data_IF_731657862738
#
_entry.id   IF_731657862738
#
_cell.length_a   1.000
_cell.length_b   1.000
_cell.length_c   1.000
_cell.angle_alpha   90.00
_cell.angle_beta   90.00
_cell.angle_gamma   90.00
#
_symmetry.space_group_name_H-M   'P 1'
#
loop_
_entity.id
_entity.type
_entity.pdbx_description
1 polymer ?
#
# COMPACT_ATOMS: atom_id res chain seq x y z
N UNK A 1 1.90 33.68 -4.49
CA UNK A 1 0.88 34.30 -4.17
C UNK A 1 -0.28 34.48 -5.56
N UNK A 2 -0.06 35.11 -6.49
CA UNK A 2 -1.03 35.19 -7.67
C UNK A 2 -0.34 33.85 -9.06
N UNK A 3 0.60 33.11 -8.79
CA UNK A 3 0.99 31.64 -9.37
C UNK A 3 0.26 30.67 -8.75
N UNK A 4 0.13 30.78 -7.44
CA UNK A 4 -0.71 29.57 -7.02
C UNK A 4 -2.39 29.38 -6.65
N UNK A 5 -2.62 31.02 -7.04
CA UNK A 5 -3.76 31.14 -7.46
C UNK A 5 -4.50 30.63 -9.18
N UNK A 6 -3.51 31.21 -10.02
CA UNK A 6 -3.79 30.62 -11.21
C UNK A 6 -3.54 28.66 -11.24
N UNK A 7 -2.84 28.21 -10.71
CA UNK A 7 -2.28 26.86 -10.42
C UNK A 7 -3.68 26.31 -10.03
N UNK A 8 -4.30 27.06 -8.99
CA UNK A 8 -5.44 26.06 -8.32
C UNK A 8 -6.38 26.78 -9.29
N UNK A 9 -6.82 27.51 -10.05
CA UNK A 9 -7.77 27.98 -11.11
C UNK A 9 -8.22 26.84 -12.44
N UNK A 10 -6.80 26.55 -12.48
CA UNK A 10 -6.47 25.30 -13.80
C UNK A 10 -6.86 24.31 -13.42
N UNK A 11 -6.66 23.81 -12.32
CA UNK A 11 -6.64 22.52 -11.72
C UNK A 11 -8.12 22.43 -11.15
N UNK A 12 -9.04 23.42 -11.20
CA UNK A 12 -10.69 23.45 -10.59
C UNK A 12 -10.75 23.20 -12.50
N UNK A 13 -10.88 23.70 -13.27
CA UNK A 13 -11.39 23.76 -14.03
C UNK A 13 -11.01 22.35 -15.67
N UNK A 14 -9.53 21.83 -15.02
CA UNK A 14 -9.38 20.57 -15.60
C UNK A 14 -10.15 19.51 -14.89
N UNK A 15 -10.27 19.50 -13.30
CA UNK A 15 -11.60 19.06 -13.01
C UNK A 15 -12.81 19.16 -13.54
N UNK A 16 -13.19 20.14 -13.61
CA UNK A 16 -14.46 20.47 -13.83
C UNK A 16 -14.90 19.59 -15.37
N UNK A 17 -13.80 19.82 -16.42
CA UNK A 17 -13.95 19.21 -17.22
C UNK A 17 -13.97 17.78 -17.35
N UNK A 18 -13.35 16.78 -16.64
CA UNK A 18 -13.20 15.54 -16.20
C UNK A 18 -14.97 15.34 -15.78
N UNK A 19 -15.28 16.38 -14.72
CA UNK A 19 -16.39 15.73 -14.26
C UNK A 19 -17.76 16.35 -15.35
N UNK A 20 -18.00 16.56 -16.16
CA UNK A 20 -18.33 17.16 -16.95
C UNK A 20 -18.46 15.92 -18.00
N UNK A 21 -17.36 15.21 -18.63
CA UNK A 21 -17.13 14.24 -19.25
C UNK A 21 -17.89 12.77 -18.34
N UNK A 22 -17.65 12.88 -17.29
CA UNK A 22 -17.96 11.20 -16.31
C UNK A 22 -19.89 11.55 -16.11
N UNK A 23 -20.09 13.04 -15.90
CA UNK A 23 -21.76 13.11 -15.72
C UNK A 23 -22.41 12.50 -17.19
N UNK A 24 -22.10 12.83 -18.30
CA UNK A 24 -22.37 12.43 -20.02
C UNK A 24 -22.18 10.90 -19.97
N UNK A 25 -21.37 10.45 -18.78
CA UNK A 25 -21.05 8.92 -19.22
C UNK A 25 -22.06 8.68 -18.70
N UNK A 26 -22.59 8.72 -16.87
CA UNK A 26 -23.35 8.37 -16.04
C UNK A 26 -24.45 8.50 -17.22
N UNK A 27 -24.98 9.67 -17.66
CA UNK A 27 -26.37 9.72 -18.36
C UNK A 27 -26.53 8.41 -19.40
N UNK A 28 -25.13 8.20 -20.51
CA UNK A 28 -24.85 7.24 -21.45
C UNK A 28 -25.68 5.71 -21.09
N UNK A 29 -24.53 5.40 -19.41
CA UNK A 29 -24.98 4.40 -19.37
C UNK A 29 -26.66 4.15 -18.43
N UNK A 30 -27.41 5.00 -18.36
CA UNK A 30 -28.47 5.03 -17.86
C UNK A 30 -28.91 5.46 -16.57
N UNK A 31 -27.99 5.95 -15.85
CA UNK A 31 -27.99 6.49 -14.32
C UNK A 31 -29.00 7.49 -14.50
N UNK A 32 -30.08 7.54 -12.69
CA UNK A 32 -31.17 8.44 -13.11
C UNK A 32 -31.02 9.73 -13.17
N UNK A 33 -31.63 10.88 -13.41
CA UNK A 33 -31.01 12.09 -12.85
C UNK A 33 -31.03 12.71 -11.50
N UNK A 34 -31.89 11.75 -10.68
CA UNK A 34 -31.66 12.02 -9.33
C UNK A 34 -30.21 11.52 -8.68
N UNK A 35 -30.04 9.99 -9.24
CA UNK A 35 -28.26 9.71 -8.82
C UNK A 35 -27.41 10.92 -9.25
N UNK A 36 -27.43 10.87 -10.28
CA UNK A 36 -26.78 12.21 -11.13
C UNK A 36 -26.90 13.73 -10.11
N UNK A 37 -27.74 13.95 -10.15
CA UNK A 37 -27.49 15.33 -9.17
C UNK A 37 -27.63 15.18 -7.64
N UNK A 38 -27.32 13.89 -6.96
CA UNK A 38 -26.43 13.77 -5.76
C UNK A 38 -25.33 13.66 -6.27
N UNK A 39 -24.95 13.07 -6.86
CA UNK A 39 -23.64 12.72 -7.48
C UNK A 39 -22.70 13.98 -7.69
N UNK A 40 -23.57 15.23 -8.30
CA UNK A 40 -23.02 16.35 -8.52
C UNK A 40 -23.57 17.88 -7.63
N UNK A 41 -24.24 17.03 -6.78
CA UNK A 41 -24.59 18.15 -5.71
C UNK A 41 -23.51 19.26 -5.30
N UNK A 42 -23.52 20.36 -4.75
CA UNK A 42 -22.52 21.18 -4.47
C UNK A 42 -21.97 20.40 -3.40
N UNK A 43 -22.95 19.78 -2.51
CA UNK A 43 -22.59 19.27 -1.23
C UNK A 43 -21.18 17.96 -1.58
N UNK A 44 -21.55 17.30 -2.39
CA UNK A 44 -20.93 15.94 -3.22
C UNK A 44 -19.76 16.68 -4.07
N UNK A 45 -19.75 17.55 -4.31
CA UNK A 45 -18.42 18.08 -4.56
C UNK A 45 -17.42 18.74 -3.86
N UNK A 46 -18.55 19.34 -2.74
CA UNK A 46 -17.65 19.54 -1.76
C UNK A 46 -16.92 18.51 -1.15
N UNK A 47 -17.88 17.70 -0.74
CA UNK A 47 -17.31 16.52 -0.15
C UNK A 47 -16.04 15.58 -0.66
N UNK A 48 -16.10 16.24 -2.33
CA UNK A 48 -15.51 14.82 -3.19
C UNK A 48 -14.43 16.13 -3.11
N UNK A 49 -14.34 16.74 -3.90
CA UNK A 49 -13.54 17.90 -3.83
C UNK A 49 -12.68 18.74 -2.81
N UNK A 50 -13.55 17.97 -1.78
CA UNK A 50 -12.97 18.65 -0.18
C UNK A 50 -13.04 19.39 0.21
N UNK A 51 -13.24 19.95 1.44
CA UNK A 51 -12.47 20.94 2.02
C UNK A 51 -11.57 20.32 1.74
N UNK A 52 -10.47 20.39 1.22
CA UNK A 52 -9.23 19.70 0.81
C UNK A 52 -8.95 18.96 2.04
N UNK A 53 -9.32 17.81 1.47
CA UNK A 53 -8.82 16.42 2.65
C UNK A 53 -7.12 17.25 3.23
N UNK A 54 -6.91 17.37 4.23
CA UNK A 54 -6.42 19.00 4.64
C UNK A 54 -5.07 18.50 4.09
N UNK A 55 -4.69 19.49 2.99
CA UNK A 55 -3.83 19.54 2.48
C UNK A 55 -2.64 20.07 3.23
N UNK A 56 -2.06 18.82 3.96
CA UNK A 56 -1.42 19.46 5.20
C UNK A 56 -0.40 20.62 5.06
N UNK A 57 0.13 21.63 5.71
CA UNK A 57 0.53 22.51 5.33
C UNK A 57 2.14 21.97 6.00
N UNK A 58 2.79 22.68 5.00
CA UNK A 58 4.15 22.38 5.50
C UNK A 58 4.97 21.51 6.69
N UNK A 59 4.26 22.67 7.73
CA UNK A 59 4.33 22.89 8.96
C UNK A 59 3.74 21.42 9.64
N UNK A 60 2.60 21.52 8.97
CA UNK A 60 1.72 20.08 10.03
C UNK A 60 2.07 18.77 9.59
N UNK A 61 2.71 18.60 8.34
CA UNK A 61 3.14 17.24 8.10
C UNK A 61 4.52 17.16 8.65
N UNK A 62 5.17 18.38 8.34
CA UNK A 62 6.60 18.29 9.43
C UNK A 62 6.21 17.57 11.48
N UNK A 63 5.39 18.41 12.04
CA UNK A 63 4.61 17.78 13.21
C UNK A 63 4.44 16.07 12.98
N UNK A 64 2.96 16.02 12.31
CA UNK A 64 2.90 14.55 12.38
C UNK A 64 3.80 13.69 11.99
N UNK A 65 5.41 13.90 11.09
CA UNK A 65 6.17 13.06 10.38
C UNK A 65 7.40 13.13 12.14
N UNK A 66 7.38 14.02 13.20
CA UNK A 66 8.20 13.90 14.14
C UNK A 66 7.63 13.23 15.40
N UNK A 67 6.10 13.86 15.35
CA UNK A 67 5.23 12.08 16.36
C UNK A 67 5.16 11.25 15.60
N UNK A 68 5.57 10.60 14.64
CA UNK A 68 5.52 9.02 14.03
C UNK A 68 7.07 8.79 14.32
N UNK A 69 8.10 9.46 14.10
CA UNK A 69 9.33 8.98 14.51
C UNK A 69 9.11 8.51 16.03
N UNK A 70 8.80 9.77 17.27
CA UNK A 70 8.75 9.63 18.55
C UNK A 70 7.68 8.59 18.61
N UNK A 71 6.85 8.33 18.17
CA UNK A 71 6.04 7.11 18.27
C UNK A 71 6.28 5.49 18.11
N UNK A 72 7.23 5.58 17.12
CA UNK A 72 7.87 4.48 16.16
C UNK A 72 9.15 3.88 17.14
N UNK A 73 9.90 5.24 18.19
CA UNK A 73 10.92 5.02 18.60
C UNK A 73 11.84 4.82 17.33
N UNK A 74 11.85 5.69 16.13
CA UNK A 74 12.13 5.49 15.29
C UNK A 74 13.80 6.37 14.85
N UNK A 75 14.06 6.83 15.43
CA UNK A 75 15.35 7.63 15.84
C UNK A 75 16.44 6.60 16.14
N UNK A 76 17.56 7.19 15.97
CA UNK A 76 19.00 6.31 16.57
C UNK A 76 19.30 6.89 17.48
N UNK A 77 19.70 6.18 18.68
CA UNK A 77 19.76 6.84 20.53
C UNK A 77 20.96 7.27 20.12
N UNK A 78 22.12 6.96 19.21
CA UNK A 78 23.12 7.80 19.37
C UNK A 78 23.52 8.84 18.68
N UNK A 79 22.56 9.66 17.79
CA UNK A 79 22.96 10.88 17.23
C UNK A 79 22.86 12.11 18.22
N UNK A 80 24.53 12.61 17.97
CA UNK A 80 24.42 13.80 18.66
C UNK A 80 23.59 15.30 19.08
N UNK A 81 23.83 15.93 19.84
CA UNK A 81 23.09 16.64 20.73
C UNK A 81 22.30 17.80 20.09
N UNK A 82 22.93 17.92 18.58
CA UNK A 82 22.55 19.04 17.80
C UNK A 82 21.21 18.91 17.14
N UNK A 83 20.51 17.44 16.94
CA UNK A 83 18.93 17.39 17.31
C UNK A 83 17.92 17.25 15.77
N UNK A 84 19.47 17.00 14.91
CA UNK A 84 18.86 16.63 13.85
C UNK A 84 19.08 14.53 13.52
N UNK A 85 17.92 14.23 13.37
CA UNK A 85 17.49 12.79 13.28
C UNK A 85 18.46 12.12 11.87
N UNK A 86 19.34 11.94 11.81
CA UNK A 86 19.87 12.32 10.62
C UNK A 86 19.95 10.47 10.00
N UNK A 87 19.43 9.41 10.96
CA UNK A 87 18.81 8.25 10.37
C UNK A 87 17.84 7.25 10.88
N UNK A 88 17.18 6.98 10.34
CA UNK A 88 15.74 6.71 10.79
C UNK A 88 15.34 5.13 10.40
N UNK A 89 14.90 4.55 11.32
CA UNK A 89 14.64 2.93 11.18
C UNK A 89 13.54 2.84 10.29
N UNK A 90 13.54 1.87 9.20
CA UNK A 90 12.84 1.29 8.44
C UNK A 90 12.00 -0.03 8.65
N UNK A 91 11.22 -0.39 9.37
CA UNK A 91 10.61 -1.51 9.97
C UNK A 91 10.25 -2.77 8.36
N UNK A 92 10.52 -2.47 7.34
CA UNK A 92 10.43 -3.69 6.21
C UNK A 92 11.85 -3.89 5.92
N UNK A 93 12.70 -2.86 5.75
CA UNK A 93 14.25 -3.32 5.43
C UNK A 93 15.23 -4.11 6.15
N UNK A 94 14.74 -3.42 7.74
CA UNK A 94 15.10 -4.05 9.28
C UNK A 94 16.87 -3.04 9.65
N UNK A 95 16.74 -2.05 9.06
CA UNK A 95 18.17 -1.05 9.02
C UNK A 95 17.49 0.08 8.77
N UNK A 96 18.50 1.21 9.63
CA UNK A 96 18.45 3.11 9.96
C UNK A 96 18.61 3.09 8.05
N UNK A 97 18.14 4.48 8.05
CA UNK A 97 18.81 4.88 6.65
C UNK A 97 18.48 6.48 6.72
N UNK A 98 19.45 6.92 6.18
CA UNK A 98 19.25 8.68 6.21
C UNK A 98 18.30 9.04 5.96
N UNK A 99 17.88 10.16 7.44
CA UNK A 99 16.34 10.60 7.01
C UNK A 99 15.47 10.95 5.82
N UNK A 100 16.23 11.63 4.86
CA UNK A 100 15.70 11.76 3.20
C UNK A 100 15.26 10.53 2.63
N UNK A 101 15.62 9.26 2.46
CA UNK A 101 15.43 8.02 2.18
C UNK A 101 14.39 7.41 3.28
N UNK A 102 13.68 8.10 4.10
CA UNK A 102 12.06 7.29 4.87
C UNK A 102 11.81 8.14 4.89
N UNK A 103 10.01 7.61 4.29
CA UNK A 103 9.02 8.60 4.30
C UNK A 103 8.29 7.78 5.29
N UNK A 104 7.22 8.96 5.85
CA UNK A 104 6.18 8.39 6.91
C UNK A 104 5.02 8.22 6.19
N UNK A 105 4.75 7.02 5.48
CA UNK A 105 3.37 6.38 4.93
C UNK A 105 2.29 6.92 5.39
N UNK A 106 1.54 7.37 4.72
CA UNK A 106 0.11 7.29 5.24
C UNK A 106 -0.49 5.91 4.87
N UNK A 107 -1.16 4.89 5.51
CA UNK A 107 -1.91 3.73 5.25
C UNK A 107 -2.67 3.90 4.54
N UNK A 108 -3.85 4.63 5.29
CA UNK A 108 -4.99 5.36 4.48
C UNK A 108 -4.54 6.91 4.09
N UNK A 109 -4.66 7.17 2.94
CA UNK A 109 -4.25 8.72 2.18
C UNK A 109 -5.03 9.84 2.76
N UNK A 110 -3.91 10.50 2.99
CA UNK A 110 -4.56 11.93 3.78
C UNK A 110 -5.66 12.40 2.96
N UNK A 111 -5.52 12.57 1.35
CA UNK A 111 -7.35 12.80 0.54
C UNK A 111 -7.92 11.82 0.57
N UNK A 112 -7.75 11.19 1.11
CA UNK A 112 -9.16 9.91 1.54
C UNK A 112 -10.63 10.94 2.12
N UNK A 113 -11.99 11.33 1.66
CA UNK A 113 -13.02 11.68 1.65
C UNK A 113 -13.36 11.39 2.92
N UNK A 114 -13.45 12.20 4.11
CA UNK A 114 -14.27 12.28 5.02
C UNK A 114 -15.52 11.08 5.18
N UNK A 115 -16.54 11.00 4.52
CA UNK A 115 -16.92 9.94 4.27
C UNK A 115 -17.15 8.74 3.82
N UNK A 116 -15.94 8.81 3.59
CA UNK A 116 -15.50 7.27 2.76
C UNK A 116 -15.10 6.27 4.44
N UNK A 117 -14.60 6.78 5.00
CA UNK A 117 -13.71 6.79 6.25
C UNK A 117 -15.39 6.47 6.99
N UNK A 118 -15.75 7.31 7.01
CA UNK A 118 -17.09 6.98 8.14
C UNK A 118 -18.31 5.92 7.16
N UNK A 119 -18.40 5.77 6.01
CA UNK A 119 -18.97 4.81 5.54
C UNK A 119 -17.84 3.55 5.82
N UNK A 120 -16.79 3.51 5.25
CA UNK A 120 -16.16 2.25 5.76
C UNK A 120 -16.21 1.37 6.84
N UNK A 121 -15.86 2.27 8.17
CA UNK A 121 -15.45 2.20 9.54
C UNK A 121 -16.69 2.37 10.31
N UNK A 122 -18.05 3.24 9.98
CA UNK A 122 -18.99 3.69 10.65
C UNK A 122 -18.16 5.14 11.29
N UNK A 123 -19.65 5.52 12.91
CA UNK A 123 -19.18 6.80 13.23
C UNK A 123 -18.17 6.62 13.77
N UNK A 124 -17.04 7.34 13.48
CA UNK A 124 -15.28 7.07 14.00
C UNK A 124 -15.23 8.83 13.62
N UNK A 125 -14.36 9.43 14.68
CA UNK A 125 -13.96 10.90 14.67
C UNK A 125 -12.97 10.50 13.65
N UNK A 126 -13.49 10.58 12.23
CA UNK A 126 -12.62 10.23 11.21
C UNK A 126 -10.84 11.36 10.73
N UNK A 127 -11.05 12.19 11.38
CA UNK A 127 -9.56 13.04 11.75
C UNK A 127 -9.05 12.89 11.98
N UNK A 128 -9.46 12.20 13.92
CA UNK A 128 -8.73 11.28 14.73
C UNK A 128 -8.16 10.27 14.08
N UNK A 129 -8.70 9.63 13.22
CA UNK A 129 -8.29 8.45 12.36
C UNK A 129 -7.37 8.49 11.39
N UNK A 130 -7.92 9.53 10.66
CA UNK A 130 -6.52 10.06 9.72
C UNK A 130 -5.38 10.83 10.38
N UNK A 131 -5.59 11.24 11.33
CA UNK A 131 -4.05 11.98 12.08
C UNK A 131 -3.64 11.27 12.92
N UNK A 132 -4.15 9.65 12.86
CA UNK A 132 -4.12 8.90 14.28
C UNK A 132 -2.29 8.19 14.05
N UNK A 133 -1.22 8.83 14.75
CA UNK A 133 0.03 7.35 14.35
C UNK A 133 0.01 6.16 13.91
N UNK A 134 -1.47 5.80 14.35
CA UNK A 134 -2.01 4.66 13.98
C UNK A 134 -2.23 4.48 12.50
N UNK A 135 -2.24 5.51 12.08
CA UNK A 135 -2.50 5.61 10.50
C UNK A 135 -1.01 5.98 9.68
N UNK A 136 -0.21 6.00 10.15
CA UNK A 136 1.07 5.88 9.85
C UNK A 136 2.45 4.54 9.68
N UNK A 137 3.35 5.21 8.95
CA UNK A 137 4.22 3.61 9.16
C UNK A 137 5.87 4.49 8.27
N UNK A 138 6.67 4.25 9.12
CA UNK A 138 8.24 4.67 8.33
C UNK A 138 8.41 3.38 7.44
N UNK A 139 8.86 3.92 6.65
CA UNK A 139 9.34 3.59 5.35
C UNK A 139 10.47 3.59 4.50
N UNK A 140 11.36 3.05 4.05
CA UNK A 140 12.40 3.31 2.57
C UNK A 140 11.16 3.99 1.44
N UNK A 141 11.86 5.12 1.01
CA UNK A 141 11.55 5.44 -0.12
C UNK A 141 10.61 5.18 -1.23
N UNK A 142 11.45 3.82 -1.50
CA UNK A 142 11.05 3.10 -2.76
C UNK A 142 9.83 1.37 -2.39
N UNK A 143 9.95 1.94 -1.08
CA UNK A 143 9.16 0.69 -0.65
C UNK A 143 7.95 1.52 -0.19
N UNK A 144 7.77 3.09 -0.16
CA UNK A 144 6.75 3.48 0.23
C UNK A 144 5.72 3.64 -1.00
N UNK A 145 6.30 4.16 -2.01
CA UNK A 145 5.91 4.34 -3.76
C UNK A 145 4.81 2.90 -3.84
N UNK A 146 5.46 1.48 -3.71
CA UNK A 146 4.93 0.77 -3.98
C UNK A 146 3.78 0.13 -3.10
N UNK A 147 3.89 0.67 -2.07
CA UNK A 147 3.00 0.45 -0.94
C UNK A 147 2.15 1.11 -1.86
N UNK A 148 2.03 2.72 -1.33
CA UNK A 148 0.79 3.70 -2.03
C UNK A 148 0.27 3.56 -3.73
N UNK A 149 1.34 3.10 -4.67
CA UNK A 149 0.86 1.99 -5.78
C UNK A 149 0.09 0.81 -5.91
N UNK A 150 -0.31 0.59 -4.53
CA UNK A 150 -0.68 -1.25 -4.14
C UNK A 150 0.09 -2.08 -5.10
N UNK A 151 0.76 -2.19 -5.06
CA UNK A 151 1.82 -3.30 -5.61
C UNK A 151 2.38 -4.28 -4.41
N UNK A 152 2.64 -3.58 -3.37
CA UNK A 152 2.60 -4.24 -1.95
C UNK A 152 1.51 -4.25 -0.93
N UNK A 153 1.28 -4.61 0.05
CA UNK A 153 0.66 -4.54 1.63
C UNK A 153 1.31 -5.00 2.53
N UNK A 154 0.63 -4.32 3.43
CA UNK A 154 1.64 -4.89 5.00
C UNK A 154 0.23 -5.44 5.64
N UNK A 155 0.51 -7.19 6.31
CA UNK A 155 -0.83 -7.99 6.85
C UNK A 155 -0.46 -8.76 8.33
N UNK A 156 -0.95 -8.61 8.79
CA UNK A 156 -0.35 -9.89 9.71
C UNK A 156 0.36 -11.27 9.25
N UNK A 157 1.53 -11.59 10.56
CA UNK A 157 1.97 -12.75 9.98
C UNK A 157 0.99 -13.73 10.50
N UNK A 158 0.70 -14.65 9.59
CA UNK A 158 0.04 -15.82 10.60
C UNK A 158 0.79 -17.07 11.24
N UNK A 159 2.19 -16.41 11.89
CA UNK A 159 2.68 -17.88 12.50
C UNK A 159 2.68 -17.27 14.33
N UNK A 160 2.01 -16.73 14.53
CA UNK A 160 1.33 -16.81 16.03
C UNK A 160 -0.22 -17.65 15.78
N UNK A 161 0.31 -18.48 16.54
CA UNK A 161 -0.81 -19.53 17.55
C UNK A 161 -1.19 -18.13 18.67
N UNK A 162 -2.78 -18.33 18.67
CA UNK A 162 -3.80 -17.52 19.71
C UNK A 162 -3.37 -17.68 20.81
N UNK A 163 -2.17 -18.13 21.49
CA UNK A 163 -1.80 -18.06 22.75
C UNK A 163 -1.33 -16.88 23.88
N UNK A 164 -0.82 -16.66 23.06
CA UNK A 164 0.12 -15.23 23.28
C UNK A 164 -0.65 -13.97 23.18
N UNK A 165 -1.65 -13.47 24.11
CA UNK A 165 -2.30 -12.40 23.98
C UNK A 165 -2.12 -11.03 24.24
N UNK A 166 -0.92 -11.41 24.69
CA UNK A 166 0.19 -10.19 25.22
C UNK A 166 1.21 -9.55 24.71
N UNK A 167 1.67 -10.26 23.22
CA UNK A 167 2.64 -9.82 22.42
C UNK A 167 2.31 -8.99 21.48
N UNK A 168 2.77 -7.97 20.84
CA UNK A 168 2.46 -7.31 19.56
C UNK A 168 2.23 -7.98 18.38
N UNK A 169 1.29 -7.36 17.44
CA UNK A 169 1.04 -8.23 16.45
C UNK A 169 2.22 -8.87 15.50
N UNK A 170 3.00 -9.56 15.15
CA UNK A 170 3.57 -9.61 14.15
C UNK A 170 3.13 -9.17 12.44
N UNK A 171 3.64 -8.24 11.95
CA UNK A 171 3.28 -8.22 10.13
C UNK A 171 4.89 -8.34 9.70
N UNK A 172 3.95 -8.68 8.06
CA UNK A 172 4.90 -9.34 7.20
C UNK A 172 4.44 -8.32 6.09
N UNK A 173 5.13 -8.63 4.83
CA UNK A 173 5.01 -7.84 3.45
C UNK A 173 4.57 -8.81 2.86
N UNK A 174 3.68 -8.54 2.00
CA UNK A 174 2.53 -9.08 1.02
C UNK A 174 2.54 -8.46 -0.17
N UNK A 175 3.12 -9.23 -1.30
CA UNK A 175 3.18 -8.59 -2.79
C UNK A 175 2.00 -9.27 -3.59
N UNK A 176 1.53 -8.05 -3.72
CA UNK A 176 0.06 -8.26 -4.79
C UNK A 176 0.87 -7.74 -6.24
N UNK A 177 1.59 -7.21 -6.54
CA UNK A 177 2.71 -7.20 -7.56
C UNK A 177 3.63 -8.31 -7.80
N UNK A 178 3.19 -9.74 -8.23
CA UNK A 178 4.55 -10.69 -8.62
C UNK A 178 6.06 -10.38 -9.34
N UNK A 179 5.68 -9.27 -10.29
CA UNK A 179 6.21 -8.55 -11.08
C UNK A 179 7.68 -7.92 -10.29
N UNK A 180 7.72 -7.40 -9.43
CA UNK A 180 8.78 -7.15 -9.13
C UNK A 180 9.36 -8.15 -8.37
N UNK A 181 9.16 -9.32 -7.62
CA UNK A 181 9.57 -10.43 -7.05
C UNK A 181 10.65 -11.35 -8.08
N UNK A 182 9.62 -11.41 -9.43
CA UNK A 182 9.56 -12.28 -10.44
C UNK A 182 10.69 -11.68 -11.41
N UNK A 183 10.63 -10.43 -11.62
CA UNK A 183 11.65 -9.92 -12.75
C UNK A 183 12.68 -9.32 -12.07
N UNK A 184 13.90 -10.02 -10.88
CA UNK A 184 14.63 -9.57 -9.74
C UNK A 184 15.02 -8.08 -10.03
N UNK A 185 13.86 -7.38 -9.81
CA UNK A 185 13.88 -5.97 -9.78
C UNK A 185 14.71 -5.43 -8.70
N UNK A 186 15.28 -4.36 -8.41
CA UNK A 186 15.99 -4.04 -7.38
C UNK A 186 14.96 -3.14 -6.96
N UNK A 187 15.35 -3.16 -5.72
CA UNK A 187 14.36 -2.52 -4.44
C UNK A 187 15.11 -1.09 -3.92
N UNK A 188 16.35 -1.08 -3.33
CA UNK A 188 17.23 -0.14 -3.00
C UNK A 188 18.93 -0.54 -3.36
N UNK A 189 19.62 0.19 -2.72
CA UNK A 189 20.89 0.57 -3.00
C UNK A 189 21.10 0.35 -1.38
N UNK A 190 21.64 -0.51 -0.65
CA UNK A 190 21.91 -0.37 0.58
C UNK A 190 23.46 0.63 0.46
N UNK A 191 23.58 0.93 2.23
CA UNK A 191 24.65 1.43 2.68
C UNK A 191 26.25 1.03 2.14
N UNK A 192 26.46 -0.16 2.33
CA UNK A 192 27.52 -0.51 1.77
C UNK A 192 27.63 -0.92 -0.03
N UNK A 193 26.37 -0.22 -0.77
CA UNK A 193 26.58 -0.28 -1.85
C UNK A 193 26.02 -1.78 -2.41
N UNK A 194 25.53 -2.08 -2.20
CA UNK A 194 25.27 -3.74 -2.30
C UNK A 194 23.64 -3.10 -2.69
N UNK A 195 23.10 -4.00 -4.23
CA UNK A 195 21.98 -3.88 -4.53
C UNK A 195 21.18 -4.54 -3.52
N UNK A 196 20.04 -4.43 -3.08
CA UNK A 196 18.88 -4.76 -2.64
C UNK A 196 17.82 -5.21 -3.38
N UNK A 197 17.37 -6.65 -3.65
CA UNK A 197 15.93 -6.84 -4.21
C UNK A 197 14.87 -6.96 -3.91
N UNK A 198 13.79 -7.13 -4.61
CA UNK A 198 12.73 -7.55 -4.14
C UNK A 198 12.16 -8.75 -3.67
N UNK A 199 13.20 -9.73 -4.14
CA UNK A 199 12.73 -11.33 -4.06
C UNK A 199 13.59 -11.32 -2.42
N UNK A 200 14.83 -10.46 -2.07
CA UNK A 200 14.96 -10.26 -0.74
C UNK A 200 14.53 -9.75 0.03
N UNK A 201 13.55 -9.02 -0.17
CA UNK A 201 12.50 -8.86 0.99
C UNK A 201 10.97 -9.84 0.99
N UNK A 202 11.23 -10.57 -0.32
CA UNK A 202 10.14 -11.70 -0.16
C UNK A 202 10.75 -13.12 0.62
N UNK A 203 12.34 -13.20 0.91
CA UNK A 203 12.90 -14.30 1.12
C UNK A 203 12.53 -14.35 2.76
N UNK A 204 12.59 -12.79 3.35
CA UNK A 204 12.26 -12.53 4.68
C UNK A 204 11.68 -11.47 4.93
N UNK A 205 9.92 -11.58 4.96
CA UNK A 205 8.56 -10.38 4.63
C UNK A 205 8.40 -10.18 6.00
N UNK A 206 8.97 -10.64 6.82
CA UNK A 206 8.19 -9.92 8.30
C UNK A 206 8.58 -9.16 8.65
N UNK A 207 8.35 -8.03 9.02
CA UNK A 207 8.75 -6.54 9.60
C UNK A 207 9.15 -6.97 10.99
N UNK A 208 10.03 -5.64 11.72
CA UNK A 208 10.69 -5.74 12.61
C UNK A 208 10.57 -3.88 13.20
N UNK A 209 9.76 -3.82 14.49
CA UNK A 209 9.74 -2.87 14.97
C UNK A 209 10.78 -2.47 15.65
N UNK A 210 10.95 -0.86 16.18
CA UNK A 210 11.89 -0.95 17.38
C UNK A 210 11.26 -0.52 18.52
N UNK A 211 9.86 -0.48 18.75
CA UNK A 211 9.18 -0.80 20.08
C UNK A 211 7.91 -1.48 19.48
N UNK A 212 6.85 -1.97 20.55
CA UNK A 212 6.12 -2.29 20.88
C UNK A 212 4.97 -2.04 19.75
N UNK A 213 5.11 -0.29 19.84
CA UNK A 213 3.66 0.14 18.65
C UNK A 213 3.69 -0.03 17.33
N UNK A 214 2.40 -0.54 16.97
CA UNK A 214 1.54 -1.39 15.33
C UNK A 214 1.01 -0.08 14.86
N UNK A 215 0.82 -0.39 13.40
CA UNK A 215 0.32 0.29 12.58
C UNK A 215 -1.58 -0.21 13.08
N UNK A 216 -2.36 0.33 12.57
CA UNK A 216 -3.61 0.08 13.08
C UNK A 216 -4.53 -1.07 12.31
N UNK A 217 -4.28 -2.11 12.71
CA UNK A 217 -4.86 -3.25 11.86
C UNK A 217 -5.87 -2.80 11.06
N UNK A 218 -7.24 -2.12 11.35
CA UNK A 218 -8.06 -1.43 10.81
C UNK A 218 -7.46 -0.71 9.68
N UNK A 219 -6.26 -0.20 9.31
CA UNK A 219 -5.98 0.57 8.71
C UNK A 219 -5.52 0.15 7.81
N UNK A 220 -4.43 -0.38 8.01
CA UNK A 220 -4.11 -2.00 7.39
C UNK A 220 -5.09 -3.14 6.43
N UNK A 221 -5.99 -3.36 7.08
CA UNK A 221 -7.27 -3.68 6.14
C UNK A 221 -7.76 -3.13 5.26
N UNK A 222 -7.52 -2.25 5.34
CA UNK A 222 -8.60 -0.62 4.20
C UNK A 222 -7.34 -0.57 3.12
N UNK A 223 -5.68 -0.57 3.56
CA UNK A 223 -4.79 -0.13 2.60
C UNK A 223 -4.70 -1.69 1.53
N UNK A 224 -5.16 -2.69 2.26
CA UNK A 224 -5.13 -4.16 1.13
C UNK A 224 -6.26 -3.98 0.66
N UNK A 225 -7.61 -3.92 1.17
CA UNK A 225 -8.66 -3.74 0.01
C UNK A 225 -8.24 -2.85 -1.42
N UNK A 226 -8.14 -1.62 -0.60
CA UNK A 226 -7.53 -0.22 -1.92
C UNK A 226 -6.79 -0.80 -2.85
N UNK A 227 -5.59 -1.69 -2.24
CA UNK A 227 -4.48 -2.18 -3.26
C UNK A 227 -4.75 -3.02 -4.00
N UNK A 228 -5.41 -4.28 -3.67
CA UNK A 228 -6.30 -4.90 -4.27
C UNK A 228 -6.97 -4.84 -5.51
N UNK A 229 -7.97 -3.32 -5.59
CA UNK A 229 -8.74 -2.36 -6.00
C UNK A 229 -7.73 -1.93 -7.55
N UNK A 230 -6.20 -0.85 -7.16
CA UNK A 230 -5.02 -0.48 -7.66
C UNK A 230 -4.92 -1.60 -8.49
N UNK A 231 -4.55 -2.83 -7.89
CA UNK A 231 -3.91 -3.53 -8.87
C UNK A 231 -4.71 -4.32 -9.95
N UNK A 232 -6.16 -4.69 -9.29
CA UNK A 232 -6.15 -5.46 -10.75
C UNK A 232 -6.89 -4.03 -11.47
N UNK A 233 -6.63 -2.92 -11.42
CA UNK A 233 -6.73 -1.43 -12.41
C UNK A 233 -5.43 -1.71 -13.47
N UNK A 234 -4.55 -1.50 -12.58
CA UNK A 234 -3.43 -1.73 -12.81
C UNK A 234 -2.88 -3.15 -14.39
N UNK A 235 -3.53 -4.42 -13.42
CA UNK A 235 -3.10 -5.73 -14.24
C UNK A 235 -2.18 -6.23 -13.96
N UNK A 236 -1.46 -6.31 -12.34
CA UNK A 236 -0.51 -6.45 -11.82
C UNK A 236 -0.55 -7.61 -11.76
N UNK A 237 0.40 -8.82 -12.46
CA UNK A 237 1.12 -9.53 -12.30
C UNK A 237 1.03 -10.45 -11.30
N UNK A 238 0.32 -11.43 -11.53
CA UNK A 238 -0.16 -12.69 -10.22
C UNK A 238 -1.04 -12.18 -9.34
N UNK A 239 -1.97 -11.11 -9.65
CA UNK A 239 -3.25 -10.90 -9.09
C UNK A 239 -3.80 -12.10 -8.64
N UNK A 240 -4.35 -13.08 -9.73
CA UNK A 240 -5.08 -13.92 -9.24
C UNK A 240 -4.32 -15.22 -7.89
N UNK A 241 -3.22 -15.27 -7.84
CA UNK A 241 -2.07 -15.69 -6.75
C UNK A 241 -2.76 -14.89 -5.56
N UNK A 242 -2.87 -13.67 -5.52
CA UNK A 242 -2.54 -12.82 -4.52
C UNK A 242 -4.16 -13.26 -3.82
N UNK A 243 -4.74 -12.76 -5.21
CA UNK A 243 -6.73 -13.16 -4.88
C UNK A 243 -7.29 -14.76 -4.06
N UNK A 244 -6.13 -15.37 -4.22
CA UNK A 244 -6.18 -17.31 -3.71
C UNK A 244 -5.77 -17.52 -2.76
N UNK A 245 -3.99 -16.61 -2.46
CA UNK A 245 -3.77 -16.55 -1.06
C UNK A 245 -4.86 -16.19 -0.03
N UNK A 246 -5.34 -14.66 -0.23
CA UNK A 246 -6.30 -14.10 0.31
C UNK A 246 -7.60 -15.06 0.75
N UNK A 247 -8.36 -15.99 -0.42
CA UNK A 247 -9.32 -16.87 0.00
C UNK A 247 -8.88 -18.53 0.67
N UNK A 248 -7.55 -18.68 1.00
CA UNK A 248 -6.64 -19.67 1.91
C UNK A 248 -6.62 -18.98 3.31
N UNK A 249 -7.34 -17.81 3.45
CA UNK A 249 -6.98 -17.12 4.62
C UNK A 249 -5.57 -17.05 5.56
N UNK A 250 -4.67 -17.53 4.17
CA UNK A 250 -3.12 -16.89 4.94
C UNK A 250 -2.93 -15.81 4.79
N UNK A 251 -3.38 -14.90 4.38
CA UNK A 251 -3.62 -13.46 4.25
C UNK A 251 -4.00 -12.38 5.37
N UNK A 252 -4.94 -12.85 5.87
CA UNK A 252 -6.05 -12.26 6.81
C UNK A 252 -6.87 -13.34 6.87
N UNK A 253 -7.03 -14.27 8.10
CA UNK A 253 -7.70 -15.11 9.34
C UNK A 253 -9.14 -14.64 9.49
N UNK A 254 -9.78 -13.38 9.75
CA UNK A 254 -11.04 -13.12 10.02
C UNK A 254 -10.62 -11.45 9.85
N UNK A 255 -11.76 -10.68 9.21
CA UNK A 255 -11.70 -9.21 9.32
C UNK A 255 -12.62 -9.45 10.88
N UNK A 256 -12.10 -8.42 11.68
CA UNK A 256 -12.54 -8.10 13.07
C UNK A 256 -13.32 -7.30 12.80
N UNK A 257 -14.54 -6.76 13.64
CA UNK A 257 -15.91 -5.88 13.75
C UNK A 257 -15.33 -4.19 13.09
N UNK A 258 -14.35 -4.16 12.47
CA UNK A 258 -14.21 -2.55 11.74
C UNK A 258 -14.65 -2.11 10.87
N UNK A 259 -14.82 -2.62 10.20
CA UNK A 259 -15.49 -2.73 8.54
C UNK A 259 -17.04 -2.77 8.98
N UNK A 260 -18.33 -1.86 7.78
CA UNK A 260 -19.86 -1.95 7.58
C UNK A 260 -19.81 -3.46 6.74
N UNK A 261 -20.62 -4.09 7.04
CA UNK A 261 -20.86 -4.92 5.77
C UNK A 261 -21.06 -4.81 4.55
N UNK A 262 -22.56 -3.25 4.31
CA UNK A 262 -22.50 -3.11 3.05
C UNK A 262 -21.25 -2.19 2.44
N UNK A 263 -20.47 -1.95 3.31
CA UNK A 263 -19.51 -1.18 2.70
C UNK A 263 -18.39 -2.43 2.01
N UNK A 264 -18.02 -3.52 2.73
CA UNK A 264 -17.36 -4.86 1.89
C UNK A 264 -18.18 -5.23 1.22
N UNK A 265 -19.67 -5.61 1.09
CA UNK A 265 -19.72 -6.37 -0.04
C UNK A 265 -20.25 -4.71 -1.04
N UNK A 266 -20.50 -3.97 -1.04
CA UNK A 266 -20.07 -2.59 -2.18
C UNK A 266 -18.95 -2.72 -2.89
N UNK A 267 -17.43 -2.59 -1.86
CA UNK A 267 -16.25 -2.97 -2.50
C UNK A 267 -16.57 -4.39 -3.30
N UNK A 268 -16.54 -5.34 -2.76
CA UNK A 268 -16.28 -7.33 -3.45
C UNK A 268 -17.73 -7.13 -4.38
N UNK A 269 -18.81 -6.44 -4.80
CA UNK A 269 -19.55 -6.27 -5.96
C UNK A 269 -18.97 -5.49 -7.03
N UNK A 270 -18.02 -4.23 -6.59
CA UNK A 270 -17.54 -3.44 -7.60
C UNK A 270 -16.20 -3.80 -8.53
N UNK A 271 -15.34 -4.74 -7.25
CA UNK A 271 -14.07 -4.96 -7.73
C UNK A 271 -13.95 -6.62 -7.35
N UNK A 272 -14.54 -7.17 -7.47
CA UNK A 272 -14.36 -9.01 -7.27
C UNK A 272 -13.40 -9.14 -6.18
N UNK A 273 -13.81 -8.62 -5.34
CA UNK A 273 -13.02 -9.30 -3.33
C UNK A 273 -13.46 -10.30 -3.30
N UNK A 274 -12.39 -11.11 -2.57
CA UNK A 274 -12.47 -12.56 -2.25
C UNK A 274 -13.87 -12.69 -0.86
N UNK A 275 -14.57 -13.94 -1.94
CA UNK A 275 -16.08 -14.17 -1.14
C UNK A 275 -15.82 -14.03 0.29
N UNK A 276 -14.69 -14.51 0.75
CA UNK A 276 -14.73 -14.91 1.91
C UNK A 276 -15.00 -13.34 3.35
N UNK A 277 -14.83 -12.29 2.61
CA UNK A 277 -15.26 -10.78 3.63
C UNK A 277 -16.69 -10.88 3.49
N UNK A 278 -17.03 -11.56 2.48
CA UNK A 278 -18.53 -10.92 2.73
C UNK A 278 -19.60 -12.07 3.84
N UNK A 279 -19.13 -12.96 4.05
CA UNK A 279 -19.96 -13.79 4.98
C UNK A 279 -19.67 -13.49 6.45
N UNK A 280 -18.16 -12.95 6.68
CA UNK A 280 -17.65 -13.03 7.87
C UNK A 280 -17.78 -11.16 8.48
N UNK A 281 -18.52 -10.57 7.53
CA UNK A 281 -18.66 -9.21 7.71
C UNK A 281 -19.04 -8.79 8.82
N UNK A 282 -18.92 -8.32 10.18
CA UNK A 282 -19.75 -8.32 11.55
C UNK A 282 -20.85 -7.67 11.65
N UNK A 283 -20.39 -5.80 11.34
CA UNK A 283 -21.10 -4.39 11.70
C UNK A 283 -22.27 -4.87 10.87
N UNK A 284 -23.68 -4.76 12.03
CA UNK A 284 -24.82 -4.46 11.20
C UNK A 284 -24.87 -3.21 10.72
N UNK A 285 -25.77 -3.08 9.46
CA UNK A 285 -25.72 -2.03 8.28
C UNK A 285 -26.85 -0.79 9.37
N UNK A 286 -26.51 0.27 9.56
CA UNK A 286 -27.28 0.95 9.90
C UNK A 286 -28.22 1.92 9.01
N UNK A 287 -29.52 1.70 9.28
CA UNK A 287 -30.73 1.68 8.02
C UNK A 287 -30.62 3.51 7.82
N UNK A 288 -29.99 4.39 8.38
CA UNK A 288 -29.78 5.65 8.52
C UNK A 288 -28.99 5.83 7.27
N UNK A 289 -27.97 4.96 7.33
CA UNK A 289 -26.91 4.93 5.91
C UNK A 289 -26.64 4.99 4.77
N UNK A 290 -27.53 4.50 4.52
CA UNK A 290 -28.42 3.79 3.13
C UNK A 290 -28.23 4.30 1.37
N UNK A 291 -28.03 5.33 1.76
CA UNK A 291 -28.39 5.69 0.23
C UNK A 291 -26.89 6.87 0.07
N UNK A 292 -27.19 8.23 0.42
CA UNK A 292 -26.04 9.27 0.20
C UNK A 292 -24.97 8.83 0.70
N UNK A 293 -24.69 7.65 1.37
CA UNK A 293 -23.43 7.63 1.59
C UNK A 293 -22.59 6.25 1.40
N UNK A 294 -23.75 5.36 0.28
CA UNK A 294 -22.86 4.82 -0.50
C UNK A 294 -22.98 5.18 -1.48
N UNK A 295 -23.60 6.25 -2.04
CA UNK A 295 -23.18 7.33 -3.49
C UNK A 295 -21.79 7.97 -3.24
N UNK A 296 -21.58 8.35 -1.85
CA UNK A 296 -20.39 8.96 -1.15
C UNK A 296 -18.99 7.56 -1.35
N UNK A 297 -19.30 6.51 -1.11
CA UNK A 297 -18.33 5.93 -1.21
C UNK A 297 -18.02 4.82 -2.39
N UNK A 298 -19.05 5.11 -3.09
CA UNK A 298 -19.22 4.31 -4.61
C UNK A 298 -17.97 5.70 -5.42
N UNK A 299 -18.27 6.87 -4.81
CA UNK A 299 -17.68 7.97 -5.43
C UNK A 299 -16.05 7.83 -5.46
N UNK A 300 -15.94 7.67 -4.08
CA UNK A 300 -14.71 7.48 -3.63
C UNK A 300 -13.84 6.39 -3.78
N UNK A 301 -14.53 4.81 -3.59
CA UNK A 301 -13.97 4.37 -4.65
C UNK A 301 -13.52 4.33 -5.96
N UNK A 302 -14.22 5.16 -6.65
CA UNK A 302 -14.11 5.57 -8.09
C UNK A 302 -12.66 6.75 -8.12
N UNK A 303 -12.46 7.27 -6.72
CA UNK A 303 -11.48 7.98 -6.77
C UNK A 303 -9.89 7.54 -6.54
N UNK A 304 -10.18 6.44 -5.36
CA UNK A 304 -9.06 6.19 -4.81
C UNK A 304 -8.44 4.94 -6.05
N UNK A 305 -8.95 5.01 -7.02
CA UNK A 305 -8.31 4.21 -8.77
C UNK A 305 -8.29 4.88 -9.77
N UNK A 306 -8.72 6.15 -9.68
CA UNK A 306 -8.08 7.06 -10.33
C UNK A 306 -6.42 7.56 -10.82
N UNK A 307 -5.62 6.97 -11.54
CA UNK A 307 -4.04 7.35 -11.55
C UNK A 307 -3.59 8.84 -10.82
N UNK A 308 -3.44 8.68 -10.18
CA UNK A 308 -2.97 9.64 -9.64
C UNK A 308 -1.46 10.69 -10.69
N UNK A 309 -2.18 11.28 -11.60
CA UNK A 309 -1.31 11.72 -12.25
C UNK A 309 0.00 12.59 -11.57
N UNK A 310 0.79 11.95 -11.80
CA UNK A 310 2.51 11.57 -10.81
C UNK A 310 2.86 13.32 -11.65
N UNK A 311 3.10 14.65 -10.85
CA UNK A 311 4.06 15.19 -11.13
C UNK A 311 5.36 14.42 -11.77
N UNK A 312 5.49 14.29 -13.26
CA UNK A 312 7.03 13.53 -13.75
C UNK A 312 8.23 14.35 -13.11
N UNK A 313 8.90 13.69 -12.15
CA UNK A 313 9.73 14.13 -11.40
C UNK A 313 10.88 13.34 -11.66
N UNK A 314 11.63 13.59 -13.25
CA UNK A 314 12.25 12.78 -13.24
C UNK A 314 14.06 12.82 -12.27
N UNK A 315 13.76 12.38 -11.44
CA UNK A 315 15.14 12.12 -11.13
C UNK A 315 16.29 12.16 -12.55
N UNK A 316 17.07 13.47 -12.57
CA UNK A 316 18.24 12.99 -13.85
C UNK A 316 19.47 12.16 -12.90
N UNK A 317 19.07 11.56 -12.64
CA UNK A 317 20.04 11.15 -12.57
C UNK A 317 21.56 11.42 -12.93
N UNK A 318 22.10 12.88 -12.42
CA UNK A 318 23.42 13.35 -12.96
C UNK A 318 24.63 12.17 -13.20
N UNK A 319 24.02 11.92 -14.47
CA UNK A 319 25.57 11.37 -14.75
C UNK A 319 27.00 11.87 -14.41
N UNK A 320 27.10 11.81 -13.54
CA UNK A 320 28.85 12.70 -13.29
C UNK A 320 29.67 11.70 -14.29
N UNK A 321 29.82 13.13 -15.20
CA UNK A 321 31.11 13.10 -16.60
C UNK A 321 31.91 12.39 -16.55
N UNK A 322 32.33 11.31 -16.33
CA UNK A 322 33.94 11.00 -16.30
C UNK A 322 34.24 11.14 -17.72
N UNK A 323 35.08 12.18 -17.78
CA UNK A 323 36.00 12.77 -19.33
C UNK A 323 36.40 11.42 -19.57
N UNK A 324 36.01 10.39 -20.69
CA UNK A 324 36.98 9.78 -21.30
C UNK A 324 37.26 9.98 -22.61
N UNK A 325 38.01 10.59 -23.13
CA UNK A 325 38.48 11.04 -24.30
C UNK A 325 38.85 9.71 -24.83
N UNK A 326 38.39 9.78 -26.06
CA UNK A 326 38.98 9.13 -27.31
C UNK A 326 38.62 7.21 -27.46
N UNK A 327 37.83 6.90 -27.93
CA UNK A 327 37.96 6.16 -29.25
C UNK A 327 36.60 5.87 -30.00
N UNK A 328 37.08 6.55 -31.68
CA UNK A 328 36.10 6.86 -32.33
C UNK A 328 36.01 4.83 -32.86
N UNK A 329 34.31 4.59 -33.34
CA UNK A 329 34.15 3.96 -34.24
C UNK A 329 33.79 2.65 -34.19
N UNK A 330 32.80 1.92 -34.04
CA UNK A 330 31.95 0.99 -34.56
C UNK A 330 30.59 0.75 -34.83
N UNK A 331 30.24 0.22 -36.01
CA UNK A 331 29.11 0.32 -36.20
C UNK A 331 27.90 -0.84 -35.23
N UNK A 332 27.14 -0.95 -35.58
CA UNK A 332 26.05 -1.88 -35.12
C UNK A 332 26.11 -2.97 -35.83
N UNK A 333 24.98 -4.39 -34.90
CA UNK A 333 24.52 -4.61 -35.81
C UNK A 333 23.33 -5.32 -35.26
N UNK A 334 22.22 -5.28 -36.19
CA UNK A 334 20.49 -5.73 -35.98
C UNK A 334 20.95 -7.29 -35.06
N UNK A 335 20.11 -7.10 -34.12
CA UNK A 335 19.37 -8.19 -33.22
C UNK A 335 17.66 -8.46 -33.71
N UNK A 336 17.64 -9.26 -34.50
CA UNK A 336 15.62 -9.62 -34.65
C UNK A 336 15.92 -10.56 -33.76
N UNK A 337 14.07 -10.32 -33.66
CA UNK A 337 13.54 -11.06 -31.98
C UNK A 337 13.50 -12.73 -32.57
N UNK A 338 14.17 -13.87 -32.03
CA UNK A 338 13.38 -15.18 -31.92
C UNK A 338 13.29 -15.64 -30.53
N UNK A 339 12.63 -16.06 -30.30
CA UNK A 339 12.16 -17.32 -29.37
C UNK A 339 12.64 -17.15 -27.83
N UNK A 340 11.50 -16.81 -26.73
CA UNK A 340 11.78 -17.32 -25.31
C UNK A 340 10.50 -18.41 -25.10
N UNK A 341 11.46 -19.69 -25.08
CA UNK A 341 10.67 -20.78 -24.65
C UNK A 341 10.27 -20.23 -23.13
N UNK A 342 8.80 -21.21 -22.52
CA UNK A 342 8.38 -21.20 -21.55
C UNK A 342 9.35 -21.72 -20.81
N UNK A 343 9.29 -21.48 -19.63
CA UNK A 343 9.72 -23.16 -18.44
C UNK A 343 8.41 -22.64 -17.39
N UNK A 344 7.41 -23.58 -17.72
CA UNK A 344 6.73 -24.19 -16.76
C UNK A 344 6.93 -25.45 -16.19
N UNK A 345 7.06 -25.54 -15.20
CA UNK A 345 7.47 -26.52 -13.72
C UNK A 345 9.03 -26.50 -13.21
N UNK A 346 9.34 -25.77 -11.91
CA UNK A 346 9.71 -26.03 -11.34
C UNK A 346 9.27 -25.54 -10.05
N UNK A 347 8.47 -26.57 -9.00
CA UNK A 347 8.13 -26.49 -7.69
C UNK A 347 8.29 -28.39 -7.21
N UNK A 348 9.37 -28.64 -6.52
CA UNK A 348 9.06 -29.89 -5.83
C UNK A 348 7.86 -29.70 -4.82
N UNK A 349 7.11 -30.85 -4.48
CA UNK A 349 5.96 -30.99 -4.00
C UNK A 349 6.36 -31.79 -2.75
N UNK A 350 5.76 -31.02 -1.32
CA UNK A 350 6.14 -31.56 -0.23
C UNK A 350 6.22 -32.94 -0.30
N UNK A 351 6.90 -33.83 0.97
CA UNK A 351 7.33 -35.05 1.06
C UNK A 351 6.51 -35.50 2.72
N UNK A 352 4.91 -36.52 2.24
CA UNK A 352 4.22 -36.52 3.60
C UNK A 352 5.01 -38.12 3.70
N UNK A 353 5.54 -38.48 4.68
CA UNK A 353 5.85 -39.82 5.56
C UNK A 353 5.35 -40.99 5.04
N UNK A 354 5.86 -42.19 5.86
CA UNK A 354 6.31 -42.54 6.64
C UNK A 354 6.84 -43.84 6.14
N UNK A 355 8.06 -44.67 6.90
CA UNK A 355 8.33 -45.79 6.73
C UNK A 355 10.05 -46.11 7.01
N UNK A 356 10.76 -46.71 7.43
CA UNK A 356 11.42 -47.57 7.60
C UNK A 356 12.47 -47.62 9.02
N UNK A 357 12.26 -48.09 9.75
CA UNK A 357 13.15 -48.38 10.97
C UNK A 357 14.28 -49.09 10.74
N UNK A 358 15.24 -48.83 11.06
CA UNK A 358 16.69 -49.02 11.60
C UNK A 358 17.22 -48.76 12.61
N UNK A 359 17.28 -50.33 12.93
CA UNK A 359 18.20 -50.58 14.76
C UNK A 359 19.35 -49.49 14.85
N UNK A 360 19.87 -49.20 15.85
CA UNK A 360 20.88 -48.30 16.74
C UNK A 360 22.64 -49.30 16.35
N UNK A 361 23.38 -48.27 16.19
CA UNK A 361 24.54 -49.01 16.25
C UNK A 361 25.42 -47.97 17.16
N UNK A 362 26.02 -49.00 18.27
CA UNK A 362 26.43 -48.79 19.29
C UNK A 362 27.67 -47.46 19.82
N UNK A 363 27.73 -47.29 20.54
CA UNK A 363 29.02 -46.42 21.31
C UNK A 363 30.49 -47.37 21.58
N UNK A 364 31.11 -46.45 20.89
CA UNK A 364 32.46 -46.79 21.43
C UNK A 364 33.43 -45.83 21.38
N UNK A 365 33.77 -45.07 22.35
CA UNK A 365 34.98 -44.60 23.14
C UNK A 365 36.23 -44.02 21.71
N UNK A 366 36.81 -43.21 22.24
CA UNK A 366 38.23 -43.02 22.38
C UNK A 366 38.17 -41.46 22.55
N UNK A 367 39.29 -41.20 23.59
CA UNK A 367 40.06 -40.12 23.83
C UNK A 367 39.15 -38.50 24.06
#
# INVERSE_FOLDING_TARGET
MLQDKHDSHSYLMQHAATWRKEILNAVNDGASTDAIAVLFSAESAAAVLGRRGIAETGERRDKIRRQAIECYGAHLEDDEPDGKDTWLWCAVTKRYWPRELVKTAHIIPADTAEGTIEYAFGEIDDRAMLNSMRNFIMLHTRIAEAFDRGQISIVPSSSLSEQDSDRPISLRLFFIDRQLVLGHQQAFRALDRQPVYWSDLAADPVLEFQNDNRPGQRNLFWHLLTSLTKAKKAGYVGFTDALNELEAKEVWAKPQPWIQKSALKSMADLFMMPQIYRQDAIMDDDPKLQQIKRDIASLASFRLSSPRLQPHFEWEEEEEDHEQEGLEGLAHPNFAPEEYFSPQALLPLSPGTPGCAATPIPDQMAR
#
